data_IF_807074324029
#
_entry.id   IF_807074324029
#
_cell.length_a   1.000
_cell.length_b   1.000
_cell.length_c   1.000
_cell.angle_alpha   90.00
_cell.angle_beta   90.00
_cell.angle_gamma   90.00
#
_symmetry.space_group_name_H-M   'P 1'
#
loop_
_entity.id
_entity.type
_entity.pdbx_description
1 polymer ?
#
# COMPACT_ATOMS: atom_id res chain seq x y z
N UNK A 1 1.09 13.59 5.22
CA UNK A 1 1.88 12.69 4.26
C UNK A 1 2.03 11.16 4.68
N UNK A 2 0.38 10.98 4.66
CA UNK A 2 0.04 9.67 5.12
C UNK A 2 0.20 7.91 4.30
N UNK A 3 1.32 8.37 2.98
CA UNK A 3 0.99 7.28 2.13
C UNK A 3 1.54 6.09 2.92
N UNK A 4 2.34 5.59 3.61
CA UNK A 4 2.75 4.84 4.74
C UNK A 4 1.80 3.68 5.18
N UNK A 5 0.55 4.58 5.52
CA UNK A 5 -1.08 4.07 5.98
C UNK A 5 -1.10 2.83 4.62
N UNK A 6 -1.24 2.76 3.41
CA UNK A 6 -0.86 2.18 2.40
C UNK A 6 -0.06 0.75 2.62
N UNK A 7 0.65 0.50 3.25
CA UNK A 7 1.52 -0.27 3.45
C UNK A 7 1.17 -1.90 3.70
N UNK A 8 0.26 -1.63 4.51
CA UNK A 8 -0.50 -3.00 4.91
C UNK A 8 -1.63 -3.10 4.10
N UNK A 9 -2.41 -2.75 3.18
CA UNK A 9 -3.42 -3.29 2.24
C UNK A 9 -2.04 -3.72 1.37
N UNK A 10 -1.30 -3.40 0.89
CA UNK A 10 -0.20 -3.45 -0.70
C UNK A 10 0.23 -4.67 0.21
N UNK A 11 0.90 -5.16 1.61
CA UNK A 11 1.26 -6.14 2.07
C UNK A 11 0.29 -7.44 1.89
N UNK A 12 -0.81 -7.24 2.46
CA UNK A 12 -1.87 -8.39 2.45
C UNK A 12 -2.26 -8.52 0.94
N UNK A 13 -2.06 -8.08 -0.17
CA UNK A 13 -2.40 -8.42 -1.46
C UNK A 13 -0.98 -9.40 -1.96
N UNK A 14 -0.04 -8.27 -1.87
CA UNK A 14 1.51 -9.43 -1.97
C UNK A 14 0.93 -10.98 -1.12
N UNK A 15 0.85 -10.87 0.27
CA UNK A 15 0.43 -12.07 0.85
C UNK A 15 -0.56 -13.05 -0.12
N UNK A 16 -1.34 -12.32 -0.38
CA UNK A 16 -3.02 -13.16 -1.07
C UNK A 16 -2.27 -14.16 -2.30
N UNK A 17 -1.17 -13.21 -3.14
CA UNK A 17 -0.47 -13.85 -4.08
C UNK A 17 0.79 -14.27 -4.24
N UNK A 18 1.05 -14.80 -3.18
CA UNK A 18 1.96 -15.64 -2.18
C UNK A 18 3.76 -14.92 -3.05
N UNK A 19 3.82 -13.26 -2.65
CA UNK A 19 4.76 -12.47 -2.81
C UNK A 19 6.06 -12.93 -2.06
N UNK A 20 7.22 -13.30 -2.37
CA UNK A 20 7.93 -13.72 -1.34
C UNK A 20 8.36 -12.29 -0.61
N UNK A 21 8.84 -12.23 0.73
CA UNK A 21 9.05 -11.51 1.39
C UNK A 21 8.21 -9.95 1.33
N UNK A 22 7.07 -10.21 1.95
CA UNK A 22 6.49 -8.93 1.31
C UNK A 22 6.62 -8.06 2.26
N UNK A 23 7.60 -7.78 3.56
CA UNK A 23 7.37 -6.88 4.74
C UNK A 23 8.68 -6.39 4.22
N UNK A 24 9.76 -7.50 3.70
CA UNK A 24 11.01 -6.57 3.43
C UNK A 24 10.81 -5.70 2.22
N UNK A 25 10.07 -6.13 0.99
CA UNK A 25 10.25 -5.45 0.15
C UNK A 25 9.54 -3.76 0.08
N UNK A 26 8.50 -4.05 1.06
CA UNK A 26 7.31 -2.96 1.58
C UNK A 26 8.75 -1.75 2.32
N UNK A 27 9.98 -2.68 3.25
CA UNK A 27 10.70 -1.82 4.09
C UNK A 27 11.43 -1.53 3.18
N UNK A 28 12.22 -2.02 2.06
CA UNK A 28 13.10 -1.06 1.15
C UNK A 28 12.75 0.04 0.86
N UNK A 29 11.09 -0.20 0.29
CA UNK A 29 9.99 1.13 -0.42
C UNK A 29 10.32 2.31 0.93
N UNK A 30 9.81 2.07 2.22
CA UNK A 30 9.95 2.85 3.05
C UNK A 30 11.48 3.58 3.51
N UNK A 31 12.38 2.99 2.93
CA UNK A 31 13.81 3.14 3.70
C UNK A 31 14.55 4.33 2.78
N UNK A 32 14.13 4.60 1.97
CA UNK A 32 14.68 5.84 0.45
C UNK A 32 14.42 7.26 1.44
N UNK A 33 14.93 8.37 1.41
CA UNK A 33 14.99 9.50 1.56
C UNK A 33 14.19 10.33 1.63
N UNK A 34 13.53 9.64 1.00
CA UNK A 34 12.11 10.66 1.07
C UNK A 34 10.42 10.31 1.42
N UNK A 35 10.96 8.75 2.06
CA UNK A 35 9.94 8.11 2.57
C UNK A 35 8.81 7.81 1.38
N UNK A 36 7.76 7.25 1.88
CA UNK A 36 6.40 6.85 0.92
C UNK A 36 5.89 7.93 0.18
N UNK A 37 5.42 7.78 -0.95
CA UNK A 37 4.75 9.35 -1.36
C UNK A 37 4.33 7.99 -2.70
N UNK A 38 3.66 9.10 -3.27
CA UNK A 38 2.65 8.44 -4.13
C UNK A 38 3.53 7.92 -5.66
N UNK A 39 4.46 8.47 -6.25
CA UNK A 39 5.63 8.08 -7.69
C UNK A 39 5.87 6.79 -6.97
N UNK A 40 6.86 6.62 -5.78
CA UNK A 40 7.23 5.33 -4.91
C UNK A 40 6.93 4.22 -5.14
N UNK A 41 5.54 4.14 -3.87
CA UNK A 41 4.13 2.82 -3.96
C UNK A 41 3.70 2.93 -5.36
N UNK A 42 3.36 3.51 -6.29
CA UNK A 42 2.84 3.61 -8.01
C UNK A 42 3.95 3.09 -8.35
N UNK A 43 5.18 2.97 -8.83
CA UNK A 43 6.54 2.32 -9.29
C UNK A 43 6.32 0.92 -8.78
N UNK A 44 6.13 0.55 -7.74
CA UNK A 44 6.35 -0.67 -6.53
C UNK A 44 5.64 -1.39 -7.11
N UNK A 45 3.91 -0.95 -6.71
CA UNK A 45 2.67 -1.92 -7.60
C UNK A 45 3.13 -2.25 -8.57
N UNK A 46 3.81 -1.18 -10.12
CA UNK A 46 3.60 -1.67 -11.15
C UNK A 46 4.65 -2.99 -11.12
N UNK A 47 5.77 -2.71 -10.45
CA UNK A 47 6.44 -3.99 -9.98
C UNK A 47 6.25 -5.19 -9.97
N UNK A 48 4.57 -5.49 -9.03
CA UNK A 48 4.40 -6.39 -8.12
C UNK A 48 4.08 -7.34 -9.58
N UNK A 49 4.47 -8.72 -9.33
CA UNK A 49 3.76 -10.10 -10.06
C UNK A 49 2.51 -10.57 -10.06
N UNK A 50 1.74 -9.55 -10.02
CA UNK A 50 0.26 -9.57 -9.56
C UNK A 50 -0.43 -9.70 -10.72
N UNK A 51 -1.87 -10.07 -11.23
CA UNK A 51 -2.40 -9.68 -12.06
C UNK A 51 -2.78 -8.31 -12.39
N UNK A 52 -3.05 -7.56 -13.69
CA UNK A 52 -3.50 -5.89 -13.59
C UNK A 52 -4.08 -5.39 -12.83
N UNK A 53 -5.95 -6.14 -12.77
CA UNK A 53 -7.00 -6.37 -12.17
C UNK A 53 -6.51 -5.66 -11.00
N UNK A 54 -5.30 -6.14 -10.13
CA UNK A 54 -5.23 -5.86 -9.06
C UNK A 54 -3.98 -4.84 -9.03
N UNK A 55 -3.26 -4.97 -10.10
CA UNK A 55 -2.44 -3.68 -9.86
C UNK A 55 -3.45 -2.21 -10.00
N UNK A 56 -4.81 -2.38 -10.61
CA UNK A 56 -5.27 -1.17 -10.96
C UNK A 56 -5.92 -0.97 -9.65
N UNK A 57 -6.65 -1.84 -8.75
CA UNK A 57 -6.92 -1.66 -7.54
C UNK A 57 -6.17 -0.84 -6.79
N UNK A 58 -4.63 -1.60 -6.78
CA UNK A 58 -3.79 -0.87 -5.84
C UNK A 58 -3.40 0.44 -6.07
N UNK A 59 -3.60 0.77 -7.77
CA UNK A 59 -3.20 1.74 -7.73
C UNK A 59 -4.37 3.65 -8.11
N UNK A 60 -5.52 2.51 -7.72
CA UNK A 60 -6.49 3.59 -7.02
C UNK A 60 -6.56 3.81 -5.71
N UNK A 61 -5.94 3.47 -5.14
CA UNK A 61 -5.69 3.57 -3.03
C UNK A 61 -4.70 4.83 -2.91
N UNK A 62 -5.61 5.40 -1.89
CA UNK A 62 -5.33 7.01 -1.54
C UNK A 62 -5.50 6.65 -0.21
N UNK A 63 -4.78 7.83 0.56
CA UNK A 63 -4.63 7.92 1.95
C UNK A 63 -6.28 8.52 2.45
N UNK A 64 -6.57 9.16 1.25
CA UNK A 64 -7.86 9.56 1.62
C UNK A 64 -8.95 8.55 1.48
N UNK A 65 -8.63 7.96 0.48
CA UNK A 65 -9.93 6.62 0.26
C UNK A 65 -9.81 5.40 1.17
N UNK A 66 -8.47 5.31 1.64
CA UNK A 66 -7.97 4.50 2.66
C UNK A 66 -8.30 5.02 4.33
N UNK A 67 -9.30 5.33 4.11
CA UNK A 67 -9.47 5.78 5.50
C UNK A 67 -10.27 4.50 6.50
N UNK A 68 -10.65 3.59 5.81
CA UNK A 68 -11.33 2.19 6.33
C UNK A 68 -12.30 2.59 7.24
N UNK A 69 -12.59 2.52 8.61
CA UNK A 69 -13.33 2.26 9.50
C UNK A 69 -12.55 3.91 10.35
N UNK A 70 -11.64 4.45 10.20
CA UNK A 70 -11.20 5.46 11.00
C UNK A 70 -12.36 6.65 11.67
N UNK A 71 -13.07 7.37 10.58
CA UNK A 71 -14.03 8.05 10.88
C UNK A 71 -14.96 7.37 11.48
N UNK A 72 -15.28 5.86 11.48
CA UNK A 72 -16.00 5.00 12.00
C UNK A 72 -16.26 4.94 13.65
N UNK A 73 -15.15 4.65 13.74
CA UNK A 73 -14.55 4.40 15.05
C UNK A 73 -14.45 6.17 16.26
N UNK A 74 -13.79 7.27 15.36
CA UNK A 74 -14.16 8.25 15.91
C UNK A 74 -15.22 8.98 16.24
N UNK A 75 -16.32 8.32 15.69
CA UNK A 75 -17.67 8.53 15.94
C UNK A 75 -17.73 7.83 17.19
N UNK A 76 -17.47 7.01 17.44
CA UNK A 76 -17.79 6.32 18.80
C UNK A 76 -17.07 6.99 20.39
N UNK A 77 -16.87 7.87 20.03
CA UNK A 77 -16.33 8.54 21.49
C UNK A 77 -16.97 9.87 21.75
#
# INVERSE_FOLDING_TARGET
NNWEILAEPIQTVMRRYAIANPYEQLKELTRGKEGVNRETLHVFINHLAIPDKEKQRLLQLSPHNYLGKAAELARRI
#
